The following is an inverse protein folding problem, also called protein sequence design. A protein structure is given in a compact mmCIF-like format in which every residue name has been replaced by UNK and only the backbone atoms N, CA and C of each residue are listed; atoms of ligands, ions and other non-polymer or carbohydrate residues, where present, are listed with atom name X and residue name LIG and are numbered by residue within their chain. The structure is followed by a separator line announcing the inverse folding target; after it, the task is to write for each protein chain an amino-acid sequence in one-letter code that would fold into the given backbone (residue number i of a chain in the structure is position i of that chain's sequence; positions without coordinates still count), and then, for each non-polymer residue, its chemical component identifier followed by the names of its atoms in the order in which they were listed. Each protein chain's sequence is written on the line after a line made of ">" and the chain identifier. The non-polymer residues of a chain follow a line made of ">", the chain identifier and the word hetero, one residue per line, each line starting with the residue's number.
data_IF_237970556726
#
_entry.id   IF_237970556726
#
_cell.length_a   1.000
_cell.length_b   1.000
_cell.length_c   1.000
_cell.angle_alpha   90.00
_cell.angle_beta   90.00
_cell.angle_gamma   90.00
#
_symmetry.space_group_name_H-M   'P 1'
#
loop_
_entity.id
_entity.type
_entity.pdbx_description
1 polymer ?
#
# COMPACT_ATOMS: atom_id res chain seq x y z
N UNK A 1 -3.68 31.39 1.51
CA UNK A 1 -3.99 30.56 2.87
C UNK A 1 -3.83 32.07 3.42
N UNK A 2 -4.91 32.17 4.39
CA UNK A 2 -4.67 32.93 5.79
C UNK A 2 -3.78 31.95 6.68
N UNK A 3 -2.15 32.70 7.17
CA UNK A 3 -1.30 31.91 7.94
C UNK A 3 -1.79 31.69 9.16
N UNK A 4 -2.04 30.39 9.52
CA UNK A 4 -2.69 29.64 10.46
C UNK A 4 -1.52 28.93 11.34
N UNK A 5 -1.50 29.85 12.80
CA UNK A 5 -0.64 28.51 13.64
C UNK A 5 -0.84 26.86 13.05
N UNK A 6 0.60 26.41 13.52
CA UNK A 6 1.07 25.16 12.58
C UNK A 6 1.37 24.51 13.75
N UNK A 7 0.59 23.22 13.97
CA UNK A 7 1.25 22.07 15.20
C UNK A 7 1.85 21.14 14.12
N UNK A 8 2.94 20.68 14.28
CA UNK A 8 3.89 19.52 13.83
C UNK A 8 3.75 18.52 14.92
N UNK A 9 3.93 17.53 14.56
CA UNK A 9 3.35 16.30 15.65
C UNK A 9 4.45 14.82 15.13
N UNK A 10 5.18 14.59 15.91
CA UNK A 10 5.95 13.08 15.83
C UNK A 10 5.34 12.45 16.38
N UNK A 11 5.23 11.22 16.31
CA UNK A 11 4.12 10.13 16.74
C UNK A 11 4.77 9.12 17.68
N UNK A 12 5.01 8.61 18.52
CA UNK A 12 5.51 7.54 19.27
C UNK A 12 4.32 6.84 20.16
N UNK A 13 5.03 5.63 20.71
CA UNK A 13 3.26 4.67 20.96
C UNK A 13 3.45 4.87 21.97
N UNK A 14 3.97 5.96 23.07
CA UNK A 14 3.72 6.49 24.66
C UNK A 14 3.67 7.51 24.60
N UNK A 15 4.60 8.43 23.71
CA UNK A 15 4.77 9.83 23.96
C UNK A 15 4.63 10.51 22.59
N UNK A 16 4.31 11.77 22.85
CA UNK A 16 3.77 12.53 21.48
C UNK A 16 4.84 13.64 21.50
N UNK A 17 5.37 13.69 20.66
CA UNK A 17 6.19 15.55 20.55
C UNK A 17 5.35 16.26 19.76
N UNK A 18 5.01 17.39 20.36
CA UNK A 18 4.28 18.49 19.64
C UNK A 18 5.07 19.74 19.22
N UNK A 19 5.49 20.16 18.27
CA UNK A 19 6.16 21.60 18.44
C UNK A 19 4.80 22.41 17.52
N UNK A 20 4.70 23.56 18.20
CA UNK A 20 3.56 24.50 17.93
C UNK A 20 4.09 25.87 17.66
N UNK A 21 4.37 26.15 16.04
CA UNK A 21 4.71 27.33 15.36
C UNK A 21 3.83 28.47 15.06
N UNK A 22 3.92 29.54 15.14
CA UNK A 22 3.07 30.63 15.03
C UNK A 22 2.89 30.67 12.96
N UNK A 23 1.66 31.60 12.98
CA UNK A 23 1.36 32.31 11.67
C UNK A 23 2.89 32.95 10.97
N UNK A 24 3.84 33.60 11.66
CA UNK A 24 5.31 33.73 11.48
C UNK A 24 6.16 33.28 11.40
N UNK A 25 6.08 31.82 11.47
CA UNK A 25 7.11 30.74 12.08
C UNK A 25 7.53 30.56 12.76
N UNK A 26 7.50 31.41 13.83
CA UNK A 26 7.87 31.36 15.35
C UNK A 26 7.83 30.16 15.89
N UNK A 27 8.66 29.13 16.56
CA UNK A 27 8.54 28.33 17.22
C UNK A 27 7.82 28.93 18.64
N UNK A 28 6.63 28.69 19.16
CA UNK A 28 5.81 28.66 20.68
C UNK A 28 6.37 27.81 21.57
N UNK A 29 6.14 26.59 21.22
CA UNK A 29 6.61 25.30 22.33
C UNK A 29 6.61 24.30 21.38
N UNK A 30 7.29 23.37 22.12
CA UNK A 30 8.29 22.08 22.22
C UNK A 30 8.25 21.34 22.60
N UNK A 31 7.32 20.41 22.88
CA UNK A 31 7.00 19.85 24.08
C UNK A 31 6.23 18.18 24.50
N UNK A 32 7.00 17.35 25.47
CA UNK A 32 6.37 15.87 25.03
C UNK A 32 5.14 15.74 25.65
N UNK A 33 4.16 15.00 25.03
CA UNK A 33 2.29 14.72 25.68
C UNK A 33 2.40 13.33 26.09
N UNK A 34 2.03 12.78 26.80
CA UNK A 34 1.25 11.38 26.54
C UNK A 34 0.25 11.44 25.67
N UNK A 35 -0.76 9.97 25.10
CA UNK A 35 -1.51 10.21 23.94
C UNK A 35 -2.81 10.83 24.81
N UNK A 36 -2.94 10.52 26.13
CA UNK A 36 -4.09 11.77 26.95
C UNK A 36 -3.97 12.86 26.88
N UNK A 37 -2.62 13.59 27.48
CA UNK A 37 -2.77 14.67 27.50
C UNK A 37 -2.71 15.38 25.59
N UNK A 38 -2.23 14.30 24.73
CA UNK A 38 -2.49 15.22 23.31
C UNK A 38 -3.98 15.30 22.91
N UNK A 39 -4.72 14.44 23.27
CA UNK A 39 -6.20 14.07 22.80
C UNK A 39 -6.75 15.50 23.49
N UNK A 40 -6.77 15.89 24.67
CA UNK A 40 -6.70 16.86 25.63
C UNK A 40 -6.27 18.16 25.00
N UNK A 41 -5.08 18.50 24.43
CA UNK A 41 -4.26 19.58 24.05
C UNK A 41 -5.10 19.70 22.53
N UNK A 42 -5.17 18.77 21.26
CA UNK A 42 -6.47 19.16 20.57
C UNK A 42 -7.34 19.73 20.88
N UNK A 43 -8.38 18.98 21.92
CA UNK A 43 -9.68 19.57 22.34
C UNK A 43 -9.56 21.21 22.83
N UNK A 44 -8.47 21.51 23.38
CA UNK A 44 -8.05 23.18 23.67
C UNK A 44 -7.74 23.68 23.18
N UNK A 45 -6.86 23.54 21.96
CA UNK A 45 -6.51 23.99 20.85
C UNK A 45 -7.23 24.93 20.00
N UNK A 46 -7.17 26.32 19.72
CA UNK A 46 -7.63 27.12 19.01
C UNK A 46 -7.52 26.68 17.14
N UNK A 47 -8.57 26.31 16.43
CA UNK A 47 -8.37 25.51 15.10
C UNK A 47 -6.94 25.80 14.49
N UNK A 48 -6.47 24.96 14.32
CA UNK A 48 -4.91 24.95 13.59
C UNK A 48 -4.78 23.99 12.79
N UNK A 49 -3.46 24.24 12.17
CA UNK A 49 -2.91 23.09 10.74
C UNK A 49 -2.15 22.10 11.52
N UNK A 50 -3.39 20.99 11.78
CA UNK A 50 -2.12 19.77 12.66
C UNK A 50 -1.90 18.97 11.70
N UNK A 51 -0.18 18.68 11.85
CA UNK A 51 0.42 17.74 10.72
C UNK A 51 0.94 16.81 11.73
N UNK A 52 0.99 15.70 10.62
CA UNK A 52 1.64 14.56 11.49
C UNK A 52 2.58 14.23 10.17
N UNK A 53 3.52 13.15 10.47
CA UNK A 53 4.47 12.17 9.50
C UNK A 53 3.92 10.56 9.53
N UNK A 54 3.61 10.67 8.16
CA UNK A 54 2.77 9.40 7.70
C UNK A 54 3.80 8.13 8.33
N UNK A 55 3.19 7.79 9.49
CA UNK A 55 3.60 6.92 10.27
C UNK A 55 2.24 5.85 10.84
N UNK A 56 2.86 5.10 12.03
CA UNK A 56 1.70 4.18 12.39
C UNK A 56 0.87 5.52 13.23
N UNK A 57 -0.03 5.50 13.81
CA UNK A 57 -1.19 6.14 14.28
C UNK A 57 -1.55 7.25 13.73
N UNK A 58 -0.92 7.73 12.73
CA UNK A 58 -0.97 9.38 12.20
C UNK A 58 -2.35 9.42 11.31
N UNK A 59 -3.15 8.30 10.78
CA UNK A 59 -4.67 7.92 10.39
C UNK A 59 -5.64 8.64 11.60
N UNK A 60 -5.40 7.52 12.14
CA UNK A 60 -6.56 7.69 13.88
C UNK A 60 -6.04 9.43 14.18
N UNK A 61 -5.14 9.58 14.34
CA UNK A 61 -4.78 11.12 14.61
C UNK A 61 -5.27 12.41 14.15
N UNK A 62 -4.56 12.02 12.98
CA UNK A 62 -5.53 13.06 12.09
C UNK A 62 -6.97 13.13 11.50
N UNK A 63 -7.56 12.04 12.22
CA UNK A 63 -9.49 12.36 12.53
C UNK A 63 -9.74 12.75 13.48
N UNK A 64 -8.74 12.26 14.16
CA UNK A 64 -9.07 13.10 15.87
C UNK A 64 -9.04 14.46 15.94
N UNK A 65 -7.75 15.06 15.43
CA UNK A 65 -7.85 16.42 14.95
C UNK A 65 -8.38 17.02 14.16
N UNK A 66 -9.24 16.36 12.96
CA UNK A 66 -10.50 16.91 11.84
C UNK A 66 -11.94 16.91 13.11
N UNK A 67 -11.83 16.02 14.05
CA UNK A 67 -13.20 15.95 14.39
C UNK A 67 -13.43 17.35 15.79
N UNK A 68 -11.86 17.93 15.98
CA UNK A 68 -11.63 19.21 17.21
C UNK A 68 -11.49 20.69 16.02
N UNK A 69 -12.18 20.16 15.18
CA UNK A 69 -12.04 21.64 14.03
C UNK A 69 -10.92 22.24 13.44
N UNK A 70 -9.86 21.25 13.37
CA UNK A 70 -8.44 21.58 12.79
C UNK A 70 -8.35 21.11 11.20
N UNK A 71 -7.70 21.60 10.76
CA UNK A 71 -7.12 20.68 9.54
C UNK A 71 -6.11 20.02 9.86
N UNK A 72 -6.17 19.16 9.17
CA UNK A 72 -5.36 18.09 9.52
C UNK A 72 -4.81 17.87 8.18
N UNK A 73 -3.16 17.51 8.27
CA UNK A 73 -2.26 17.16 6.94
C UNK A 73 -1.26 15.98 7.59
N UNK A 74 -1.45 14.75 6.52
CA UNK A 74 -0.29 13.38 6.70
C UNK A 74 0.71 13.82 5.65
N UNK A 75 1.85 13.94 6.41
CA UNK A 75 3.27 14.41 5.58
C UNK A 75 3.95 13.23 5.22
N UNK A 76 4.34 13.03 4.05
CA UNK A 76 5.06 11.78 3.97
C UNK A 76 6.35 12.00 4.18
N UNK A 77 6.96 11.13 5.01
CA UNK A 77 8.66 11.03 5.55
C UNK A 77 9.51 11.16 5.11
N UNK A 78 9.42 11.04 3.94
CA UNK A 78 10.33 11.44 2.38
C UNK A 78 10.74 13.09 2.50
N UNK A 79 9.43 13.39 2.96
CA UNK A 79 9.48 15.59 2.59
C UNK A 79 9.93 15.82 3.61
N UNK A 80 9.48 15.26 5.20
CA UNK A 80 9.74 15.39 6.07
C UNK A 80 11.20 15.69 6.76
N UNK A 81 11.87 14.54 6.29
CA UNK A 81 13.34 14.24 6.53
C UNK A 81 14.28 15.24 6.40
N UNK A 82 14.58 16.12 4.77
CA UNK A 82 15.63 16.84 4.35
C UNK A 82 15.38 18.43 5.34
N UNK A 83 14.03 18.46 5.75
CA UNK A 83 14.08 19.08 6.20
C UNK A 83 13.77 19.36 7.99
N UNK A 84 14.65 18.60 8.60
CA UNK A 84 15.14 18.32 10.06
C UNK A 84 16.47 18.80 10.20
N UNK A 85 16.66 20.04 11.15
CA UNK A 85 17.93 20.17 11.48
C UNK A 85 18.85 20.10 12.43
N UNK A 86 19.97 19.69 12.70
CA UNK A 86 20.68 19.01 13.41
C UNK A 86 20.24 17.66 13.79
N UNK A 87 20.26 17.16 15.07
CA UNK A 87 20.50 16.01 15.46
C UNK A 87 19.02 15.27 15.70
N UNK A 88 18.87 13.71 15.34
CA UNK A 88 17.50 13.04 15.10
C UNK A 88 17.24 12.83 16.94
N UNK A 89 15.92 14.20 16.95
CA UNK A 89 15.63 14.14 18.04
C UNK A 89 14.02 14.18 18.09
N UNK A 90 13.37 13.72 18.58
CA UNK A 90 11.86 13.94 18.56
C UNK A 90 11.38 15.23 18.46
N UNK A 91 12.35 16.36 19.20
CA UNK A 91 11.98 17.80 19.05
C UNK A 91 11.47 18.42 17.83
N UNK A 92 13.30 18.27 17.28
CA UNK A 92 13.59 18.99 15.74
C UNK A 92 12.68 17.87 14.57
N UNK A 93 12.08 16.01 15.08
CA UNK A 93 11.22 15.51 14.07
C UNK A 93 10.01 16.53 14.33
N UNK A 94 9.32 17.26 15.56
CA UNK A 94 8.34 17.48 15.39
C UNK A 94 8.02 18.74 14.71
N UNK A 95 9.29 19.68 14.76
CA UNK A 95 9.29 21.00 14.10
C UNK A 95 9.40 20.68 12.40
N UNK A 96 10.58 19.47 12.12
CA UNK A 96 10.55 19.23 10.77
C UNK A 96 9.38 19.20 10.19
N UNK A 97 8.11 18.26 10.87
CA UNK A 97 6.92 18.10 10.76
C UNK A 97 5.99 19.60 10.13
N UNK A 98 6.16 20.57 11.22
CA UNK A 98 5.55 21.94 11.06
C UNK A 98 5.80 22.50 9.73
N UNK A 99 7.42 22.88 9.50
CA UNK A 99 7.96 23.33 8.55
C UNK A 99 7.54 22.71 7.11
N UNK A 100 7.40 21.51 7.17
CA UNK A 100 6.84 20.37 6.36
C UNK A 100 5.56 21.15 5.61
N UNK A 101 4.58 21.28 6.69
CA UNK A 101 3.39 21.45 6.44
C UNK A 101 3.11 22.67 5.99
N UNK A 102 4.15 23.48 6.23
CA UNK A 102 3.88 25.37 5.59
C UNK A 102 4.16 25.67 4.22
N UNK A 103 4.95 24.41 3.71
CA UNK A 103 5.29 24.24 2.25
C UNK A 103 4.58 24.21 1.43
N UNK A 104 4.02 24.86 0.26
CA UNK A 104 2.99 24.77 -0.58
C UNK A 104 3.30 23.24 -1.62
N UNK A 105 4.31 23.15 -1.82
CA UNK A 105 4.72 22.18 -2.73
C UNK A 105 5.01 20.61 -2.45
N UNK A 106 4.67 20.67 -0.73
CA UNK A 106 5.01 19.41 -0.29
C UNK A 106 3.54 18.84 -0.43
N UNK A 107 3.29 17.96 -0.89
CA UNK A 107 2.09 17.23 -0.91
C UNK A 107 1.72 16.22 0.27
N UNK A 108 -0.02 15.87 0.50
CA UNK A 108 -0.41 15.35 1.69
C UNK A 108 0.20 13.66 1.47
N UNK A 109 0.27 12.71 2.14
CA UNK A 109 -0.54 11.60 2.05
C UNK A 109 -1.48 11.31 2.54
N UNK A 110 -2.56 10.61 1.35
CA UNK A 110 -3.70 10.44 1.60
C UNK A 110 -4.55 10.02 2.91
N UNK A 111 -5.27 10.64 3.74
CA UNK A 111 -6.15 10.63 4.76
C UNK A 111 -7.08 9.19 4.52
N UNK A 112 -7.08 8.11 4.95
CA UNK A 112 -8.10 7.04 5.08
C UNK A 112 -8.93 7.41 6.07
N UNK A 113 -10.22 6.76 5.80
CA UNK A 113 -11.34 6.87 6.59
C UNK A 113 -11.13 5.73 7.65
N UNK A 114 -12.14 5.60 8.47
CA UNK A 114 -12.24 4.20 9.72
C UNK A 114 -12.52 2.93 8.98
N UNK A 115 -13.29 2.73 7.37
CA UNK A 115 -13.82 1.66 6.88
C UNK A 115 -12.50 1.38 5.97
N UNK A 116 -12.14 2.13 5.27
CA UNK A 116 -10.73 2.32 4.23
C UNK A 116 -9.72 1.50 5.11
N UNK A 117 -9.24 2.10 6.27
CA UNK A 117 -8.47 1.50 7.19
C UNK A 117 -9.07 -0.02 7.30
N UNK A 118 -10.12 -0.40 7.45
CA UNK A 118 -10.60 -1.90 7.97
C UNK A 118 -10.32 -3.05 6.92
N UNK A 119 -10.69 -2.72 5.85
CA UNK A 119 -10.54 -2.84 4.40
C UNK A 119 -9.25 -3.15 4.28
N UNK A 120 -8.27 -2.25 4.37
CA UNK A 120 -6.40 -2.63 4.74
C UNK A 120 -5.62 -3.36 5.53
N UNK A 121 -6.70 -3.31 6.75
CA UNK A 121 -6.40 -4.35 7.49
C UNK A 121 -6.43 -5.68 7.50
N UNK A 122 -7.79 -6.23 6.75
CA UNK A 122 -8.19 -7.67 6.40
C UNK A 122 -7.12 -7.94 5.15
N UNK A 123 -7.12 -7.12 4.15
CA UNK A 123 -6.16 -7.12 3.30
C UNK A 123 -4.87 -7.42 3.62
N UNK A 124 -4.21 -6.90 4.37
CA UNK A 124 -2.43 -6.91 5.14
C UNK A 124 -2.66 -7.86 5.71
N UNK A 125 -3.64 -8.90 6.67
CA UNK A 125 -3.60 -9.64 7.79
C UNK A 125 -3.72 -10.88 6.73
N UNK A 126 -4.52 -10.97 5.29
CA UNK A 126 -4.30 -12.25 4.23
C UNK A 126 -2.93 -11.85 3.70
N UNK A 127 -2.39 -10.71 3.29
CA UNK A 127 -1.13 -10.71 2.80
C UNK A 127 0.05 -11.49 4.15
N UNK A 128 -0.05 -11.27 4.98
CA UNK A 128 0.79 -11.82 6.17
C UNK A 128 0.59 -13.53 6.11
N UNK A 129 -0.45 -13.80 5.62
CA UNK A 129 -0.85 -15.23 5.92
C UNK A 129 -0.32 -16.18 4.64
N UNK A 130 -0.36 -15.28 3.62
CA UNK A 130 0.65 -15.54 2.23
C UNK A 130 1.86 -15.48 2.28
N UNK A 131 2.66 -15.04 3.24
CA UNK A 131 4.29 -14.76 3.44
C UNK A 131 4.42 -15.77 4.18
N UNK A 132 3.37 -16.25 5.04
CA UNK A 132 3.86 -17.09 6.28
C UNK A 132 4.16 -18.56 5.76
N UNK A 133 2.84 -18.42 4.75
CA UNK A 133 2.86 -19.95 3.61
C UNK A 133 4.04 -19.88 2.71
N UNK A 134 3.92 -19.16 2.07
CA UNK A 134 5.49 -18.96 1.28
C UNK A 134 6.60 -19.30 1.95
N UNK A 135 7.26 -18.82 3.09
CA UNK A 135 8.30 -19.16 4.03
C UNK A 135 8.42 -20.60 4.26
N UNK A 136 7.21 -20.81 4.75
CA UNK A 136 7.06 -22.64 5.44
C UNK A 136 6.83 -23.35 4.52
N UNK A 137 6.38 -22.72 3.01
CA UNK A 137 6.87 -24.26 2.01
C UNK A 137 8.18 -23.76 1.28
N UNK A 138 8.80 -23.04 1.56
CA UNK A 138 10.12 -22.78 1.08
C UNK A 138 10.98 -23.24 2.23
N UNK A 139 10.62 -23.16 3.48
CA UNK A 139 11.81 -23.86 4.54
C UNK A 139 11.43 -25.46 4.44
N UNK A 140 10.31 -26.19 4.24
CA UNK A 140 9.94 -27.56 4.09
C UNK A 140 10.79 -27.99 2.77
N UNK A 141 10.58 -27.56 1.61
CA UNK A 141 11.42 -28.07 0.70
C UNK A 141 12.97 -27.53 0.50
N UNK A 142 13.59 -26.86 1.33
CA UNK A 142 15.06 -26.66 1.38
C UNK A 142 15.67 -27.64 2.51
N UNK A 143 14.74 -28.10 3.70
CA UNK A 143 15.48 -28.99 4.29
C UNK A 143 14.99 -30.39 3.33
N UNK A 144 13.96 -30.72 3.10
CA UNK A 144 13.88 -32.26 2.17
C UNK A 144 14.70 -32.07 1.23
N UNK A 145 15.37 -30.82 0.52
CA UNK A 145 16.77 -31.26 -0.43
C UNK A 145 18.06 -31.60 0.15
N UNK A 146 18.33 -31.33 1.34
CA UNK A 146 19.28 -31.70 1.99
C UNK A 146 19.03 -33.44 2.21
N UNK A 147 18.07 -33.81 2.28
CA UNK A 147 17.82 -35.36 2.08
C UNK A 147 17.70 -35.99 0.41
N UNK A 148 18.11 -35.36 -0.05
CA UNK A 148 18.05 -35.73 -1.28
C UNK A 148 16.18 -35.58 -2.36
N UNK A 149 15.61 -35.39 -1.22
CA UNK A 149 14.24 -35.07 -1.59
C UNK A 149 14.08 -33.68 -2.40
N UNK A 150 13.79 -33.84 -3.76
CA UNK A 150 13.51 -32.47 -4.91
C UNK A 150 12.30 -32.79 -5.64
N UNK A 151 11.33 -31.61 -5.16
CA UNK A 151 10.06 -31.17 -5.52
C UNK A 151 9.79 -30.27 -6.47
N UNK A 152 9.11 -30.38 -7.53
CA UNK A 152 8.12 -29.08 -8.43
C UNK A 152 7.99 -28.01 -7.33
N UNK A 153 8.08 -27.05 -8.29
CA UNK A 153 8.03 -25.61 -7.66
C UNK A 153 6.02 -25.57 -7.57
N UNK A 154 5.35 -24.57 -6.53
CA UNK A 154 4.31 -24.39 -6.44
C UNK A 154 3.53 -25.14 -5.29
N UNK A 155 2.58 -24.49 -4.48
CA UNK A 155 2.30 -24.79 -3.18
C UNK A 155 1.08 -26.02 -3.18
N UNK A 156 0.83 -26.30 -4.44
CA UNK A 156 -0.24 -27.34 -4.81
C UNK A 156 0.84 -28.66 -5.06
N UNK A 157 2.37 -28.91 -5.78
CA UNK A 157 3.10 -29.80 -5.73
C UNK A 157 3.37 -30.37 -4.09
N UNK A 158 3.92 -29.54 -3.68
CA UNK A 158 4.13 -29.68 -1.86
C UNK A 158 2.90 -30.67 -1.20
N UNK A 159 1.47 -30.00 -1.61
CA UNK A 159 0.42 -30.63 -0.75
C UNK A 159 0.25 -32.08 -1.06
N UNK A 160 0.45 -32.40 -2.43
CA UNK A 160 0.12 -33.46 -2.96
C UNK A 160 1.39 -34.72 -2.62
N UNK A 161 2.66 -34.20 -2.81
CA UNK A 161 3.60 -35.19 -2.57
C UNK A 161 3.91 -35.53 -1.29
N UNK A 162 3.70 -34.28 -0.40
CA UNK A 162 4.09 -34.13 1.16
C UNK A 162 3.73 -35.65 1.90
N UNK A 163 2.91 -36.08 1.67
CA UNK A 163 1.87 -37.66 2.50
C UNK A 163 2.85 -38.12 1.73
N UNK A 164 3.17 -38.97 0.77
CA UNK A 164 4.01 -39.80 0.19
C UNK A 164 5.62 -39.48 0.62
N UNK A 165 5.85 -38.32 0.60
CA UNK A 165 7.34 -38.70 1.32
C UNK A 165 7.43 -39.00 2.77
N UNK A 166 6.50 -38.53 3.55
CA UNK A 166 6.32 -38.94 4.96
C UNK A 166 6.00 -40.22 5.34
N UNK A 167 5.45 -41.27 4.03
CA UNK A 167 5.29 -42.30 4.02
C UNK A 167 5.85 -43.56 3.85
N UNK A 168 7.05 -42.87 2.53
CA UNK A 168 8.14 -43.33 1.94
C UNK A 168 9.19 -43.77 3.07
N UNK A 169 9.18 -44.74 3.23
CA UNK A 169 10.23 -45.56 4.17
C UNK A 169 11.65 -45.48 3.90
N UNK A 170 12.13 -45.57 2.39
CA UNK A 170 12.88 -46.03 1.43
C UNK A 170 13.69 -44.33 1.61
N UNK A 171 13.18 -43.08 1.53
CA UNK A 171 13.88 -42.09 1.52
C UNK A 171 14.51 -41.72 2.79
N UNK A 172 15.70 -40.69 2.15
CA UNK A 172 16.62 -40.69 3.42
C UNK A 172 16.31 -39.25 4.19
N UNK A 173 15.02 -38.87 4.33
CA UNK A 173 14.29 -38.51 5.74
C UNK A 173 14.74 -39.04 7.02
N UNK A 174 15.22 -38.20 7.47
CA UNK A 174 15.91 -39.21 8.80
C UNK A 174 14.40 -39.10 10.26
N UNK A 175 14.32 -40.25 10.91
CA UNK A 175 13.16 -40.44 11.58
C UNK A 175 13.06 -39.61 12.22
N UNK A 176 13.69 -39.21 12.91
CA UNK A 176 13.51 -38.26 14.22
C UNK A 176 13.13 -36.62 13.76
N UNK A 177 13.10 -36.62 12.41
CA UNK A 177 12.54 -35.52 11.32
C UNK A 177 11.21 -35.19 10.95
N UNK A 178 10.42 -37.05 10.56
CA UNK A 178 9.34 -36.92 10.13
C UNK A 178 8.26 -36.34 10.89
N UNK A 179 8.06 -36.27 12.30
CA UNK A 179 6.99 -35.88 12.96
C UNK A 179 7.19 -34.16 12.77
N UNK A 180 8.49 -33.65 12.71
CA UNK A 180 8.59 -31.85 12.88
C UNK A 180 7.85 -31.91 11.65
N UNK A 181 8.57 -32.15 10.37
CA UNK A 181 8.27 -32.59 9.26
C UNK A 181 6.66 -32.31 8.85
N UNK A 182 6.10 -33.35 9.28
CA UNK A 182 4.90 -33.34 9.35
C UNK A 182 3.62 -32.53 10.35
N UNK A 183 3.87 -31.78 11.47
CA UNK A 183 3.83 -30.79 12.09
C UNK A 183 3.92 -29.48 11.21
N UNK A 184 5.05 -29.42 10.46
CA UNK A 184 4.99 -28.45 9.55
C UNK A 184 3.88 -28.58 8.11
N UNK A 185 4.10 -29.68 7.87
CA UNK A 185 2.34 -29.89 6.85
C UNK A 185 1.60 -29.80 7.29
N UNK A 186 0.99 -30.19 8.58
CA UNK A 186 -0.35 -29.74 9.20
C UNK A 186 -0.96 -28.04 9.24
N UNK A 187 0.27 -27.41 9.41
CA UNK A 187 0.31 -25.90 9.65
C UNK A 187 0.59 -25.33 8.29
N UNK A 188 1.15 -25.72 7.33
CA UNK A 188 0.75 -25.65 6.26
C UNK A 188 -0.46 -25.64 5.07
N UNK A 189 -1.27 -26.91 5.63
CA UNK A 189 -3.03 -26.56 5.41
C UNK A 189 -3.57 -25.95 5.83
N UNK A 190 -3.32 -25.29 7.34
CA UNK A 190 -3.99 -24.47 7.72
C UNK A 190 -3.85 -23.10 7.57
N UNK A 191 -2.83 -22.42 7.20
CA UNK A 191 -2.56 -21.40 6.66
C UNK A 191 -3.10 -21.38 5.24
N UNK A 192 -3.03 -22.54 4.35
CA UNK A 192 -3.93 -22.25 2.81
C UNK A 192 -5.37 -22.19 3.53
N UNK A 193 -5.76 -22.90 4.05
CA UNK A 193 -7.67 -22.74 4.17
C UNK A 193 -7.78 -21.15 4.94
N UNK A 194 -7.20 -21.23 5.82
CA UNK A 194 -6.53 -19.39 6.52
C UNK A 194 -6.83 -18.28 5.12
N UNK A 195 -5.84 -18.85 4.40
CA UNK A 195 -5.75 -17.38 3.11
C UNK A 195 -7.21 -17.73 2.10
N UNK A 196 -7.55 -19.00 2.00
CA UNK A 196 -8.93 -19.19 1.44
C UNK A 196 -9.50 -18.90 1.67
N UNK A 197 -10.27 -18.73 2.95
CA UNK A 197 -11.04 -18.16 3.94
C UNK A 197 -11.29 -16.32 3.77
N UNK A 198 -9.90 -15.99 4.12
CA UNK A 198 -9.75 -14.93 3.95
C UNK A 198 -9.93 -14.18 2.61
N UNK A 199 -9.79 -15.18 1.00
CA UNK A 199 -10.16 -14.20 -0.13
C UNK A 199 -11.56 -14.75 0.20
N UNK A 200 -12.37 -15.06 0.36
CA UNK A 200 -13.81 -15.31 0.11
C UNK A 200 -14.43 -13.89 1.02
N UNK A 201 -13.68 -13.92 2.24
CA UNK A 201 -14.21 -12.70 3.23
C UNK A 201 -13.78 -11.16 2.30
N UNK A 202 -12.85 -11.34 1.68
CA UNK A 202 -12.40 -9.80 0.86
C UNK A 202 -13.74 -10.02 -0.23
N UNK A 203 -13.41 -11.06 -0.91
CA UNK A 203 -14.62 -10.95 -1.86
C UNK A 203 -16.46 -10.20 -0.97
N UNK A 204 -16.63 -10.70 -0.20
CA UNK A 204 -17.47 -10.19 -0.30
C UNK A 204 -18.01 -8.83 0.32
N UNK A 205 -16.72 -8.39 1.61
CA UNK A 205 -16.52 -7.12 1.81
C UNK A 205 -16.39 -6.11 0.53
N UNK A 206 -16.08 -6.60 -0.83
CA UNK A 206 -15.76 -5.87 -1.89
C UNK A 206 -17.34 -5.66 -2.43
N UNK A 207 -18.10 -6.74 -2.61
CA UNK A 207 -19.57 -6.60 -2.99
C UNK A 207 -20.40 -5.59 -1.65
N UNK A 208 -19.94 -5.24 -0.97
CA UNK A 208 -21.03 -4.57 -0.13
C UNK A 208 -20.25 -3.49 0.09
N UNK A 209 -19.16 -3.28 -0.53
CA UNK A 209 -18.76 -1.56 -0.61
C UNK A 209 -18.52 -0.99 -1.57
N UNK A 210 -19.55 -0.10 -2.31
CA UNK A 210 -19.82 0.30 -4.08
C UNK A 210 -18.96 1.17 -4.02
N UNK A 211 -17.82 1.59 -3.33
CA UNK A 211 -15.98 2.45 -3.51
C UNK A 211 -15.46 1.48 -4.38
N UNK A 212 -15.55 0.00 -4.04
CA UNK A 212 -14.85 -1.15 -4.26
C UNK A 212 -15.15 -1.54 -5.25
N UNK A 213 -16.33 -2.13 -5.44
CA UNK A 213 -17.57 -3.11 -6.37
C UNK A 213 -17.23 -2.49 -7.77
N UNK A 214 -17.45 -1.53 -7.79
CA UNK A 214 -17.12 -0.74 -8.89
C UNK A 214 -15.72 -0.91 -9.56
N UNK A 215 -14.95 -1.02 -9.22
CA UNK A 215 -13.43 -0.72 -9.22
C UNK A 215 -13.01 -2.51 -9.94
N UNK A 216 -13.55 -3.46 -9.72
CA UNK A 216 -14.05 -4.90 -10.31
C UNK A 216 -14.75 -5.02 -11.72
N UNK A 217 -14.97 -4.18 -12.33
CA UNK A 217 -15.31 -4.09 -13.53
C UNK A 217 -13.98 -3.66 -14.41
N UNK A 218 -13.18 -3.11 -13.90
CA UNK A 218 -11.68 -2.44 -14.65
C UNK A 218 -10.93 -3.78 -15.41
N UNK A 219 -10.56 -4.04 -16.22
CA UNK A 219 -9.74 -5.25 -16.72
C UNK A 219 -8.75 -5.50 -16.08
N UNK A 220 -8.29 -6.52 -15.35
CA UNK A 220 -7.64 -7.04 -14.47
C UNK A 220 -7.58 -6.73 -13.08
N UNK A 221 -8.25 -6.14 -12.78
CA UNK A 221 -8.56 -5.53 -10.96
C UNK A 221 -9.76 -6.65 -10.63
N UNK A 222 -9.17 -7.55 -10.12
CA UNK A 222 -9.84 -8.23 -9.07
C UNK A 222 -9.83 -8.14 -7.10
N UNK A 223 -10.85 -8.11 -6.57
CA UNK A 223 -11.12 -8.05 -5.21
C UNK A 223 -10.21 -6.99 -4.10
N UNK A 224 -8.78 -8.17 -4.23
CA UNK A 224 -7.85 -7.25 -3.64
C UNK A 224 -7.37 -6.31 -4.32
N UNK A 225 -7.08 -6.14 -5.44
CA UNK A 225 -6.62 -4.83 -6.36
C UNK A 225 -7.35 -3.37 -6.23
N UNK A 226 -8.88 -3.83 -5.92
CA UNK A 226 -10.04 -2.95 -5.78
C UNK A 226 -9.90 -2.47 -4.44
N UNK A 227 -9.82 -3.20 -3.08
CA UNK A 227 -9.70 -2.99 -1.92
C UNK A 227 -8.38 -1.80 -1.41
N UNK A 228 -7.20 -2.27 -2.46
CA UNK A 228 -5.91 -1.42 -2.29
C UNK A 228 -5.61 -0.70 -2.91
N UNK A 229 -6.88 0.17 -4.27
CA UNK A 229 -7.13 1.06 -4.84
C UNK A 229 -8.07 2.17 -4.22
N UNK A 230 -9.20 1.28 -3.67
CA UNK A 230 -9.92 2.63 -2.78
C UNK A 230 -9.05 3.12 -1.43
N UNK A 231 -8.20 1.79 -0.48
CA UNK A 231 -8.01 2.40 0.53
C UNK A 231 -6.47 3.15 0.40
N UNK A 232 -5.67 3.36 -0.75
CA UNK A 232 -4.49 3.89 -1.62
C UNK A 232 -5.20 5.49 -1.62
N UNK A 233 -6.34 5.45 -2.11
CA UNK A 233 -7.07 7.05 -3.03
C UNK A 233 -7.18 7.80 -1.05
N UNK A 234 -8.14 7.49 -0.10
CA UNK A 234 -8.17 7.59 0.72
C UNK A 234 -9.61 8.74 0.59
N UNK A 235 -9.82 9.83 0.97
CA UNK A 235 -10.56 10.79 0.65
C UNK A 235 -10.57 11.63 -0.80
N UNK A 236 -9.45 11.09 -1.68
CA UNK A 236 -9.77 11.76 -2.85
C UNK A 236 -8.87 13.34 -3.12
N UNK A 237 -9.01 13.92 -1.72
CA UNK A 237 -8.25 15.41 -1.84
C UNK A 237 -7.30 15.31 -1.76
N UNK A 238 -6.02 14.85 -1.71
CA UNK A 238 -4.95 14.32 -1.70
C UNK A 238 -4.25 14.61 -3.18
N UNK A 239 -5.09 14.49 -4.13
CA UNK A 239 -4.52 14.31 -5.75
C UNK A 239 -5.64 15.34 -6.69
N UNK A 240 -4.90 16.24 -7.05
CA UNK A 240 -5.38 17.22 -8.34
C UNK A 240 -5.90 16.41 -9.41
N UNK A 241 -5.29 15.68 -9.75
CA UNK A 241 -5.94 14.87 -11.02
C UNK A 241 -5.53 12.96 -11.08
N UNK A 242 -5.88 12.35 -11.75
CA UNK A 242 -5.92 10.64 -11.92
C UNK A 242 -4.45 10.75 -12.78
N UNK A 243 -3.71 11.48 -13.20
CA UNK A 243 -2.29 11.22 -13.65
C UNK A 243 -1.89 11.58 -12.46
N UNK A 244 -1.79 12.17 -11.19
CA UNK A 244 -1.09 12.68 -10.09
C UNK A 244 -1.19 11.24 -9.09
N UNK A 245 -2.90 10.64 -9.15
CA UNK A 245 -2.40 9.30 -8.51
C UNK A 245 -2.00 8.46 -8.96
N UNK A 246 -1.75 7.97 -10.49
CA UNK A 246 -0.78 7.06 -11.41
C UNK A 246 0.41 7.34 -10.91
N UNK A 247 1.41 8.77 -10.89
CA UNK A 247 1.91 9.04 -10.37
C UNK A 247 2.52 8.63 -8.65
N UNK A 248 1.71 9.20 -7.87
CA UNK A 248 1.69 8.74 -6.85
C UNK A 248 2.11 6.75 -6.58
N UNK A 249 1.00 6.09 -7.15
CA UNK A 249 1.32 4.92 -6.89
C UNK A 249 2.35 3.98 -7.60
N UNK A 250 3.62 5.32 -8.46
CA UNK A 250 4.52 4.88 -9.22
C UNK A 250 4.47 4.15 -10.63
N UNK A 251 3.36 4.48 -11.09
CA UNK A 251 3.57 3.74 -12.49
C UNK A 251 3.55 4.99 -13.65
N UNK A 252 4.40 6.16 -13.01
CA UNK A 252 4.64 7.22 -14.30
C UNK A 252 6.28 6.35 -14.54
N UNK A 253 6.79 6.01 -15.65
CA UNK A 253 8.18 6.47 -15.71
C UNK A 253 9.34 7.59 -15.43
N UNK A 254 10.41 7.46 -15.02
CA UNK A 254 11.28 8.09 -14.49
C UNK A 254 11.92 9.54 -15.68
N UNK A 255 12.13 10.51 -15.84
CA UNK A 255 12.44 11.12 -16.24
C UNK A 255 13.38 11.70 -15.78
N UNK A 256 14.87 11.50 -16.18
CA UNK A 256 15.85 12.14 -16.28
C UNK A 256 16.48 13.85 -17.60
N UNK A 257 17.13 14.39 -16.94
CA UNK A 257 17.02 15.58 -17.97
C UNK A 257 18.54 15.91 -17.08
N UNK A 258 19.33 16.28 -18.56
CA UNK A 258 20.93 16.88 -17.95
C UNK A 258 21.39 17.40 -19.56
N UNK A 259 21.49 18.83 -19.17
CA UNK A 259 22.14 19.55 -20.53
C UNK A 259 21.48 19.65 -21.63
N UNK A 260 19.66 19.44 -21.51
CA UNK A 260 18.74 19.73 -22.10
C UNK A 260 18.74 18.24 -23.19
N UNK A 261 19.08 17.09 -22.38
CA UNK A 261 18.46 16.25 -23.22
C UNK A 261 17.51 15.63 -21.86
N UNK A 262 16.74 14.67 -22.51
CA UNK A 262 15.86 13.71 -21.93
C UNK A 262 15.71 12.21 -21.67
N UNK A 263 15.93 11.59 -20.82
CA UNK A 263 16.25 10.47 -21.07
C UNK A 263 14.72 9.66 -20.01
N UNK A 264 14.15 9.24 -20.91
CA UNK A 264 12.79 8.46 -19.84
C UNK A 264 13.13 7.00 -19.14
N UNK A 265 13.35 6.46 -18.18
CA UNK A 265 13.97 5.35 -17.65
C UNK A 265 12.86 4.49 -16.78
N UNK A 266 12.85 3.85 -16.99
CA UNK A 266 11.65 2.65 -16.34
C UNK A 266 11.11 3.04 -15.27
N UNK A 267 10.46 2.68 -14.66
CA UNK A 267 9.31 2.34 -13.25
C UNK A 267 10.25 2.64 -12.15
N UNK A 268 10.21 3.98 -11.02
CA UNK A 268 11.39 3.57 -10.05
C UNK A 268 10.83 2.79 -9.38
N UNK A 269 11.75 1.14 -8.56
CA UNK A 269 11.71 0.81 -7.57
C UNK A 269 11.24 1.39 -5.87
N UNK A 270 11.58 2.20 -5.86
CA UNK A 270 11.87 3.47 -4.74
C UNK A 270 10.66 4.27 -4.33
N UNK A 271 9.95 4.41 -5.84
CA UNK A 271 8.74 5.54 -5.43
C UNK A 271 6.86 4.79 -5.30
N UNK A 272 6.32 5.55 -4.72
CA UNK A 272 4.89 4.85 -4.58
C UNK A 272 4.63 3.51 -3.71
N UNK A 273 3.51 3.09 -3.65
CA UNK A 273 3.21 1.76 -2.99
C UNK A 273 3.49 1.09 -3.74
N UNK A 274 4.42 -0.19 -3.16
CA UNK A 274 5.08 -1.05 -4.19
C UNK A 274 3.83 -2.14 -3.89
N UNK A 275 3.12 -2.71 -2.87
CA UNK A 275 2.16 -3.79 -3.08
C UNK A 275 1.67 -3.27 -3.76
N UNK A 276 0.52 -2.40 -4.23
CA UNK A 276 -0.68 -1.84 -4.58
C UNK A 276 0.16 -1.64 -6.61
N UNK A 277 1.33 -1.25 -6.51
CA UNK A 277 1.98 -0.98 -8.00
C UNK A 277 1.86 -2.28 -8.50
N UNK A 278 2.40 -3.71 -7.83
CA UNK A 278 2.92 -5.08 -8.04
C UNK A 278 1.52 -5.77 -8.88
N UNK A 279 0.02 -5.46 -7.26
CA UNK A 279 -0.76 -6.07 -7.95
C UNK A 279 -1.88 -5.50 -9.28
N UNK A 280 -1.52 -4.37 -8.80
CA UNK A 280 -2.01 -3.34 -10.62
C UNK A 280 -1.31 -4.10 -11.48
N UNK A 281 -0.07 -3.84 -11.60
CA UNK A 281 0.75 -4.70 -12.96
C UNK A 281 0.13 -6.25 -13.03
N UNK A 282 0.02 -6.79 -12.11
CA UNK A 282 0.20 -8.35 -12.28
C UNK A 282 -1.29 -8.80 -12.76
N UNK A 283 -2.23 -7.92 -12.42
CA UNK A 283 -3.72 -7.90 -12.79
C UNK A 283 -3.59 -7.56 -14.15
N UNK A 284 -3.33 -6.89 -14.60
CA UNK A 284 -3.15 -5.98 -16.02
C UNK A 284 -2.35 -7.46 -17.18
N UNK A 285 -0.83 -7.78 -16.14
CA UNK A 285 -0.37 -8.87 -16.75
C UNK A 285 -0.92 -10.20 -17.79
N UNK A 286 -1.73 -10.18 -16.18
CA UNK A 286 -2.82 -11.47 -16.72
C UNK A 286 -4.05 -11.52 -18.10
N UNK A 287 -4.16 -10.02 -17.17
CA UNK A 287 -5.58 -9.59 -18.79
C UNK A 287 -4.90 -9.77 -20.15
N UNK A 288 -3.95 -8.80 -20.00
CA UNK A 288 -2.74 -8.54 -21.46
C UNK A 288 -2.54 -10.02 -22.39
N UNK A 289 -1.77 -11.23 -21.18
CA UNK A 289 -1.91 -12.65 -21.74
C UNK A 289 -2.56 -12.98 -21.96
N UNK A 290 -4.21 -13.00 -21.82
CA UNK A 290 -5.33 -13.83 -22.58
C UNK A 290 -5.99 -12.99 -23.13
N UNK A 291 -5.86 -11.86 -23.57
CA UNK A 291 -6.15 -10.85 -24.69
C UNK A 291 -6.12 -11.54 -26.13
N UNK A 292 -6.71 -12.04 -26.55
CA UNK A 292 -6.44 -12.66 -28.22
C UNK A 292 -7.09 -11.86 -29.16
N UNK A 293 -8.90 -11.27 -28.98
CA UNK A 293 -9.56 -10.89 -29.82
C UNK A 293 -9.84 -9.29 -28.91
N UNK A 294 -9.67 -8.24 -30.00
CA UNK A 294 -10.27 -6.66 -29.69
C UNK A 294 -11.93 -6.89 -29.39
N UNK A 295 -12.25 -6.44 -28.15
CA UNK A 295 -13.80 -6.81 -27.39
C UNK A 295 -14.21 -4.99 -27.34
N UNK A 296 -13.09 -4.38 -27.16
CA UNK A 296 -13.88 -2.52 -27.29
C UNK A 296 -12.49 -1.85 -27.70
N UNK A 297 -12.15 -0.79 -27.91
CA UNK A 297 -11.78 -0.16 -28.63
C UNK A 297 -9.89 0.43 -27.45
N UNK A 298 -9.86 0.17 -26.24
CA UNK A 298 -9.31 -0.49 -25.10
C UNK A 298 -8.45 -1.26 -25.38
N UNK A 299 -9.36 -2.52 -25.59
CA UNK A 299 -8.28 -3.63 -26.35
C UNK A 299 -7.94 -3.39 -27.69
N UNK A 300 -8.01 -2.86 -28.49
CA UNK A 300 -7.40 -2.83 -29.52
C UNK A 300 -6.36 -1.89 -29.49
N UNK A 301 -6.40 -0.69 -28.78
CA UNK A 301 -5.55 0.07 -28.39
C UNK A 301 -4.39 -0.71 -27.54
N UNK A 302 -4.90 -1.77 -26.63
CA UNK A 302 -3.81 -2.78 -26.40
C UNK A 302 -2.84 -3.32 -27.02
N UNK A 303 -3.68 -4.10 -28.04
CA UNK A 303 -3.09 -4.84 -29.00
C UNK A 303 -1.78 -4.14 -29.63
N UNK A 304 -2.05 -2.91 -30.50
CA UNK A 304 -1.43 -2.07 -30.70
C UNK A 304 -0.15 -1.24 -30.30
N UNK A 305 -0.59 -1.81 -28.73
CA UNK A 305 0.73 -1.36 -27.76
C UNK A 305 1.65 -2.59 -27.61
N UNK A 306 0.71 -4.07 -27.85
CA UNK A 306 1.68 -5.26 -27.60
C UNK A 306 2.78 -5.19 -28.65
N UNK A 307 1.85 -5.29 -29.72
CA UNK A 307 2.82 -5.10 -31.08
C UNK A 307 3.95 -4.28 -31.37
N UNK A 308 3.83 -2.92 -30.45
CA UNK A 308 4.61 -2.04 -30.47
C UNK A 308 5.89 -1.90 -29.76
N UNK A 309 5.49 -2.41 -28.40
CA UNK A 309 6.69 -2.47 -27.32
C UNK A 309 6.36 -3.69 -26.81
N UNK A 310 5.49 -4.54 -26.59
CA UNK A 310 5.53 -5.59 -26.27
C UNK A 310 4.57 -5.41 -24.70
N UNK A 311 4.17 -6.87 -24.17
CA UNK A 311 3.44 -7.47 -23.76
C UNK A 311 3.23 -6.91 -21.85
N UNK A 312 4.96 -6.66 -21.65
CA UNK A 312 5.55 -6.04 -20.28
C UNK A 312 4.84 -4.51 -20.00
N UNK A 313 5.24 -3.70 -21.46
CA UNK A 313 4.82 -2.30 -21.46
C UNK A 313 3.26 -1.88 -21.41
N UNK A 314 2.52 -2.77 -22.51
CA UNK A 314 1.18 -3.19 -22.26
C UNK A 314 0.57 -3.09 -21.13
N UNK A 315 1.19 -3.89 -20.24
CA UNK A 315 0.59 -4.42 -18.93
C UNK A 315 0.91 -3.07 -18.07
N UNK A 316 2.26 -2.05 -17.81
CA UNK A 316 2.43 -1.46 -17.02
C UNK A 316 1.54 0.08 -17.53
N UNK A 317 1.06 0.14 -18.78
CA UNK A 317 -0.04 1.06 -19.70
C UNK A 317 -1.22 1.15 -19.00
N UNK A 318 -1.53 -0.56 -19.41
CA UNK A 318 -3.20 -0.84 -18.94
C UNK A 318 -2.61 -0.39 -17.12
N UNK A 319 -2.16 -0.79 -16.53
CA UNK A 319 -2.25 -0.40 -14.82
C UNK A 319 -2.18 1.34 -14.57
N UNK A 320 -1.53 1.52 -15.18
CA UNK A 320 -1.49 3.41 -15.37
C UNK A 320 -3.07 3.49 -15.57
N UNK A 321 -3.81 3.24 -17.06
CA UNK A 321 -4.75 4.07 -16.84
C UNK A 321 -6.01 3.10 -16.28
N UNK A 322 -5.82 2.28 -15.97
CA UNK A 322 -6.54 1.77 -14.06
C UNK A 322 -6.33 2.52 -13.58
N UNK A 323 -5.28 2.82 -12.86
CA UNK A 323 -5.56 3.51 -11.79
C UNK A 323 -6.35 5.16 -12.23
N UNK A 324 -6.35 5.62 -13.43
CA UNK A 324 -6.71 6.88 -13.31
C UNK A 324 -8.21 6.84 -13.87
N UNK A 325 -8.44 5.63 -14.38
CA UNK A 325 -9.88 5.50 -14.39
C UNK A 325 -10.74 5.32 -12.63
N UNK A 326 -9.78 4.60 -12.07
CA UNK A 326 -10.12 4.29 -10.59
C UNK A 326 -10.31 5.51 -10.00
N UNK A 327 -9.11 6.29 -10.57
CA UNK A 327 -9.29 8.11 -9.45
C UNK A 327 -10.34 8.49 -9.93
N UNK A 328 -11.05 8.71 -10.85
CA UNK A 328 -12.42 9.15 -11.91
C UNK A 328 -13.40 8.63 -11.38
N UNK A 329 -13.59 7.16 -11.36
CA UNK A 329 -14.74 6.72 -10.72
C UNK A 329 -14.95 6.99 -9.34
N UNK A 330 -14.06 7.21 -8.44
CA UNK A 330 -14.25 7.25 -7.17
C UNK A 330 -13.75 8.28 -6.48
N UNK A 331 -14.04 9.72 -7.69
CA UNK A 331 -13.91 11.00 -6.92
C UNK A 331 -15.11 11.55 -7.78
N UNK A 332 -15.63 11.36 -9.04
CA UNK A 332 -16.33 12.10 -9.52
C UNK A 332 -18.21 11.25 -9.78
N UNK A 333 -18.19 9.87 -8.99
CA UNK A 333 -19.07 9.26 -8.98
C UNK A 333 -19.12 8.61 -10.48
N UNK A 334 -18.33 8.87 -11.21
CA UNK A 334 -18.68 8.16 -12.56
C UNK A 334 -18.85 6.79 -12.90
N UNK A 335 -19.70 6.09 -13.56
CA UNK A 335 -19.06 4.93 -13.64
C UNK A 335 -18.31 4.24 -14.64
N UNK A 336 -18.16 3.27 -14.95
CA UNK A 336 -17.12 2.28 -15.66
C UNK A 336 -17.92 2.11 -16.96
N UNK A 337 -17.39 2.60 -18.48
CA UNK A 337 -18.27 2.15 -19.53
C UNK A 337 -17.05 1.11 -20.13
N UNK A 338 -17.17 -0.03 -20.46
CA UNK A 338 -16.45 -0.86 -21.36
C UNK A 338 -16.11 -0.23 -22.86
#
# INVERSE_FOLDING_TARGET
>A
MKRSTTVGVDLAKNVIQVSVVSARGKEHSNRSLSRRKFAEFLGKQQPALVAFEACATSHYWARTAKRHGHVARIIPAKAVAPLRQGHKTDSNDALAVAEAARRPNIKDAPMKTLEQQGLQAVQRSRDLLVQECTALSNHMRGLLMEFGVVMPQGLASLQRMLPEILEDGDNEVPDMYRPTLHRLYVRFLDLRDDIQSMNVAIKELVKQHPGCSGLTALEGIGPIGAVLLYASLGTGEAFSGSREFAAYLGLTPRQLSSGGKTNIVGLSKKVGNCRLRSVLIQGARSYVHKLKEPRSSKDRWLMELIERAGHGKAAVALANKNARTAWAMLTKGTEYQR
#
